data_IF_089371951803
#
_entry.id   IF_089371951803
#
_cell.length_a   1.000
_cell.length_b   1.000
_cell.length_c   1.000
_cell.angle_alpha   90.00
_cell.angle_beta   90.00
_cell.angle_gamma   90.00
#
_symmetry.space_group_name_H-M   'P 1'
#
loop_
_entity.id
_entity.type
_entity.pdbx_description
1 polymer ?
#
# COMPACT_ATOMS: atom_id res chain seq x y z
N UNK A 1 -34.88 -10.83 17.43
CA UNK A 1 -33.69 -10.95 18.16
C UNK A 1 -32.83 -9.16 17.45
N UNK A 2 -33.15 -8.00 18.18
CA UNK A 2 -32.87 -6.85 17.63
C UNK A 2 -30.98 -6.99 17.69
N UNK A 3 -30.58 -7.20 16.63
CA UNK A 3 -28.62 -6.51 16.72
C UNK A 3 -28.52 -5.22 17.21
N UNK A 4 -27.56 -5.02 17.96
CA UNK A 4 -27.47 -4.27 19.01
C UNK A 4 -25.98 -3.37 17.71
N UNK A 5 -25.87 -1.89 17.22
CA UNK A 5 -24.92 -1.45 16.18
C UNK A 5 -23.24 -1.99 17.25
N UNK A 6 -23.75 -1.67 18.12
CA UNK A 6 -22.27 -1.90 19.13
C UNK A 6 -21.45 -3.10 19.42
N UNK A 7 -21.73 -3.88 18.01
CA UNK A 7 -20.94 -5.47 18.50
C UNK A 7 -20.36 -5.90 16.94
N UNK A 8 -20.05 -4.71 16.23
CA UNK A 8 -19.77 -5.38 14.62
C UNK A 8 -18.96 -6.34 14.41
N UNK A 9 -19.43 -7.94 14.56
CA UNK A 9 -17.81 -8.52 14.66
C UNK A 9 -16.81 -8.43 13.28
N UNK A 10 -17.16 -7.75 12.59
CA UNK A 10 -16.15 -7.29 11.58
C UNK A 10 -15.23 -6.50 12.15
N UNK A 11 -15.40 -5.32 12.61
CA UNK A 11 -14.73 -4.37 13.55
C UNK A 11 -14.10 -5.08 14.48
N UNK A 12 -14.71 -5.88 15.73
CA UNK A 12 -13.72 -6.40 16.56
C UNK A 12 -12.42 -7.61 15.63
N UNK A 13 -12.93 -8.09 14.59
CA UNK A 13 -11.63 -8.80 14.08
C UNK A 13 -10.04 -8.46 13.60
N UNK A 14 -10.85 -7.21 13.32
CA UNK A 14 -9.94 -6.12 12.60
C UNK A 14 -8.56 -5.28 13.76
N UNK A 15 -9.67 -5.02 14.96
CA UNK A 15 -9.00 -4.44 16.02
C UNK A 15 -7.73 -5.31 16.72
N UNK A 16 -8.39 -7.02 16.81
CA UNK A 16 -7.76 -7.75 16.77
C UNK A 16 -6.52 -8.25 16.31
N UNK A 17 -6.46 -7.99 14.70
CA UNK A 17 -5.36 -7.96 14.03
C UNK A 17 -4.43 -7.17 14.30
N UNK A 18 -4.98 -6.14 14.60
CA UNK A 18 -4.41 -4.68 14.62
C UNK A 18 -3.10 -4.86 15.53
N UNK A 19 -3.97 -5.36 17.20
CA UNK A 19 -2.75 -5.72 17.72
C UNK A 19 -2.38 -6.97 17.85
N UNK A 20 -2.41 -8.04 17.34
CA UNK A 20 -1.48 -9.17 16.58
C UNK A 20 -0.47 -8.93 16.28
N UNK A 21 -0.83 -8.10 15.15
CA UNK A 21 0.52 -7.30 13.78
C UNK A 21 1.37 -6.46 14.53
N UNK A 22 0.82 -5.61 15.60
CA UNK A 22 1.68 -4.41 16.62
C UNK A 22 2.57 -5.43 17.08
N UNK A 23 2.33 -6.49 17.98
CA UNK A 23 3.01 -7.46 18.95
C UNK A 23 4.06 -8.23 17.73
N UNK A 24 3.62 -8.82 16.48
CA UNK A 24 5.12 -9.09 15.82
C UNK A 24 5.96 -8.31 15.43
N UNK A 25 5.89 -7.23 15.25
CA UNK A 25 6.28 -5.84 14.61
C UNK A 25 7.59 -6.12 16.04
N UNK A 26 6.90 -5.71 16.81
CA UNK A 26 7.59 -5.36 18.19
C UNK A 26 8.51 -6.29 18.73
N UNK A 27 8.10 -7.63 18.18
CA UNK A 27 8.53 -8.77 18.43
C UNK A 27 9.95 -9.21 17.54
N UNK A 28 9.58 -9.05 15.93
CA UNK A 28 10.86 -9.03 14.78
C UNK A 28 10.84 -7.79 14.29
N UNK A 29 11.01 -6.82 14.77
CA UNK A 29 10.83 -4.85 14.02
C UNK A 29 11.95 -5.28 12.55
N UNK A 30 12.78 -5.81 12.63
CA UNK A 30 14.03 -6.10 11.54
C UNK A 30 13.56 -6.85 10.57
N UNK A 31 13.14 -8.13 10.53
CA UNK A 31 12.92 -9.41 9.75
C UNK A 31 11.67 -9.26 9.51
N UNK A 32 10.84 -9.50 10.51
CA UNK A 32 9.44 -9.81 10.53
C UNK A 32 9.65 -11.04 11.29
N UNK A 33 8.39 -11.78 10.78
CA UNK A 33 7.57 -13.22 11.26
C UNK A 33 7.93 -14.14 9.64
N UNK A 34 8.61 -13.96 8.65
CA UNK A 34 8.60 -14.37 7.58
C UNK A 34 7.46 -14.28 6.69
N UNK A 35 8.06 -14.30 5.15
CA UNK A 35 6.93 -13.63 4.17
C UNK A 35 5.69 -15.40 4.25
N UNK A 36 4.53 -14.72 4.38
CA UNK A 36 3.37 -16.23 4.08
C UNK A 36 3.35 -16.53 5.43
N UNK A 37 4.06 -16.19 6.80
CA UNK A 37 4.03 -16.99 7.91
C UNK A 37 2.81 -16.68 9.12
N UNK A 38 1.89 -15.76 8.94
CA UNK A 38 1.15 -15.04 9.79
C UNK A 38 0.06 -15.90 9.97
N UNK A 39 -0.56 -16.84 9.01
CA UNK A 39 -1.44 -17.72 9.50
C UNK A 39 -1.04 -18.54 10.80
N UNK A 40 0.09 -19.22 10.26
CA UNK A 40 0.70 -20.44 11.41
C UNK A 40 1.10 -19.84 12.48
N UNK A 41 1.53 -18.80 12.52
CA UNK A 41 2.32 -17.89 14.07
C UNK A 41 0.99 -17.26 14.32
N UNK A 42 -0.50 -16.48 14.34
CA UNK A 42 -1.18 -16.00 14.33
C UNK A 42 -1.42 -16.61 16.03
N UNK A 43 -2.00 -17.18 16.19
CA UNK A 43 -1.92 -17.62 17.60
C UNK A 43 -0.98 -17.14 18.69
N UNK A 44 0.81 -17.50 18.09
CA UNK A 44 1.42 -17.38 19.42
C UNK A 44 1.35 -15.90 20.01
N UNK A 45 0.69 -14.98 19.02
CA UNK A 45 0.71 -13.34 19.26
C UNK A 45 -0.46 -12.86 19.64
N UNK A 46 -1.60 -13.74 19.72
CA UNK A 46 -3.21 -13.23 20.91
C UNK A 46 -2.50 -12.57 22.33
N UNK A 47 -3.24 -12.31 22.83
CA UNK A 47 -2.74 -11.78 24.54
C UNK A 47 -2.91 -13.03 25.17
N UNK A 48 -2.34 -13.45 26.39
CA UNK A 48 -2.74 -14.44 27.07
C UNK A 48 -4.48 -14.49 27.46
N UNK A 49 -4.55 -15.27 27.14
CA UNK A 49 -6.41 -16.05 27.88
C UNK A 49 -7.17 -15.90 26.77
N UNK A 50 -6.81 -14.91 25.91
CA UNK A 50 -8.02 -14.80 24.81
C UNK A 50 -7.98 -16.00 23.91
N UNK A 51 -9.16 -15.96 23.50
CA UNK A 51 -9.71 -16.78 22.41
C UNK A 51 -10.05 -15.85 20.82
N UNK A 52 -9.50 -16.80 19.92
CA UNK A 52 -9.31 -15.85 18.45
C UNK A 52 -11.40 -15.31 18.18
N UNK A 53 -11.63 -13.82 18.18
CA UNK A 53 -12.74 -13.80 17.65
C UNK A 53 -12.88 -15.39 16.01
N UNK A 54 -14.36 -15.17 16.58
CA UNK A 54 -14.51 -15.80 15.31
C UNK A 54 -15.07 -15.52 13.67
N UNK A 55 -13.89 -15.82 12.77
CA UNK A 55 -13.66 -14.87 11.64
C UNK A 55 -12.41 -15.54 10.82
N UNK A 56 -12.41 -15.21 9.30
CA UNK A 56 -11.17 -15.63 8.81
C UNK A 56 -9.42 -14.81 9.01
N UNK A 57 -8.64 -15.32 9.54
CA UNK A 57 -7.46 -14.95 9.93
C UNK A 57 -5.92 -15.70 8.78
N UNK A 58 -6.22 -15.66 7.60
CA UNK A 58 -5.46 -15.60 6.55
C UNK A 58 -4.41 -14.65 6.16
N UNK A 59 -4.92 -13.08 6.38
CA UNK A 59 -4.10 -12.04 6.26
C UNK A 59 -4.34 -11.25 7.40
N UNK A 60 -3.72 -9.88 7.23
CA UNK A 60 -3.62 -8.72 8.10
C UNK A 60 -4.92 -8.02 7.38
N UNK A 61 -5.99 -7.35 7.43
CA UNK A 61 -6.62 -6.06 6.69
C UNK A 61 -5.94 -5.09 6.50
N UNK A 62 -4.68 -4.65 6.48
CA UNK A 62 -3.47 -3.44 6.22
C UNK A 62 -2.77 -4.16 5.76
N UNK A 63 -2.42 -3.85 4.22
CA UNK A 63 -1.24 -3.43 3.56
C UNK A 63 0.62 -3.29 4.70
N UNK A 64 -0.01 -2.43 5.34
CA UNK A 64 1.57 -1.89 6.17
C UNK A 64 1.53 -2.50 7.34
N UNK A 65 0.29 -3.37 7.85
CA UNK A 65 0.45 -4.14 9.11
C UNK A 65 1.13 -5.45 8.54
N UNK A 66 0.98 -6.08 7.47
CA UNK A 66 1.19 -7.12 6.63
C UNK A 66 3.19 -7.35 6.29
N UNK A 67 2.89 -6.03 5.92
CA UNK A 67 4.66 -5.55 5.28
C UNK A 67 5.61 -5.89 6.32
N UNK A 68 4.91 -4.83 7.40
CA UNK A 68 5.70 -4.98 8.85
C UNK A 68 5.57 -5.78 9.72
N UNK A 69 4.92 -6.63 9.75
CA UNK A 69 4.81 -7.98 10.43
C UNK A 69 5.62 -9.19 10.03
N UNK A 70 5.64 -9.36 8.40
CA UNK A 70 5.68 -10.30 7.54
C UNK A 70 7.83 -10.34 7.42
N UNK A 71 7.75 -8.74 6.85
CA UNK A 71 9.13 -8.74 6.43
C UNK A 71 10.07 -7.46 7.24
N UNK A 72 9.09 -7.04 8.32
CA UNK A 72 9.98 -5.82 9.28
C UNK A 72 9.64 -4.77 8.82
N UNK A 73 10.13 -3.57 9.69
CA UNK A 73 10.33 -2.41 9.55
C UNK A 73 11.32 -1.75 8.46
N UNK A 74 12.38 -2.55 8.37
CA UNK A 74 13.24 -2.12 6.66
C UNK A 74 12.80 -2.19 5.72
N UNK A 75 12.15 -3.12 5.23
CA UNK A 75 11.32 -3.56 4.35
C UNK A 75 10.07 -2.32 4.21
N UNK A 76 9.24 -2.64 5.11
CA UNK A 76 7.84 -1.29 5.04
C UNK A 76 8.40 -0.28 4.76
N UNK A 77 9.43 0.50 5.64
CA UNK A 77 10.32 1.88 5.61
C UNK A 77 10.81 1.87 3.65
N UNK A 78 11.57 0.89 3.67
CA UNK A 78 11.55 1.14 1.52
C UNK A 78 10.41 0.78 0.89
N UNK A 79 10.06 0.37 1.27
CA UNK A 79 8.71 0.34 -0.16
C UNK A 79 7.84 1.85 0.27
N UNK A 80 7.53 2.29 1.62
CA UNK A 80 7.03 3.73 1.80
C UNK A 80 7.94 4.99 0.71
N UNK A 81 8.91 4.74 1.29
CA UNK A 81 10.11 5.54 0.60
C UNK A 81 10.02 5.45 -1.05
N UNK A 82 10.10 4.34 -1.73
CA UNK A 82 9.78 4.17 -2.87
C UNK A 82 8.65 4.39 -3.88
N UNK A 83 7.54 4.54 -2.72
CA UNK A 83 5.95 5.29 -3.10
C UNK A 83 5.99 6.48 -2.86
N UNK A 84 6.53 7.06 -1.82
CA UNK A 84 7.09 8.35 -2.20
C UNK A 84 7.69 8.74 -3.13
N UNK A 85 8.90 8.16 -3.36
CA UNK A 85 9.62 8.67 -4.96
C UNK A 85 8.99 8.88 -5.90
N UNK A 86 7.92 7.76 -6.44
CA UNK A 86 7.47 8.10 -7.53
C UNK A 86 6.72 8.71 -7.24
N UNK A 87 5.36 9.15 -6.05
CA UNK A 87 4.68 10.99 -6.34
C UNK A 87 5.73 11.88 -6.46
N UNK A 88 6.94 11.65 -5.74
CA UNK A 88 7.44 12.88 -5.95
C UNK A 88 8.02 13.33 -7.39
N UNK A 89 8.42 12.17 -8.38
CA UNK A 89 8.88 12.22 -9.55
C UNK A 89 7.60 12.92 -10.30
N UNK A 90 6.51 12.37 -10.42
CA UNK A 90 5.22 12.63 -10.95
C UNK A 90 5.18 13.88 -10.72
N UNK A 91 4.98 14.59 -9.48
CA UNK A 91 4.59 16.08 -9.32
C UNK A 91 5.93 17.00 -9.74
N UNK A 92 7.07 16.19 -10.05
CA UNK A 92 8.21 17.43 -10.59
C UNK A 92 7.79 16.83 -12.33
N UNK A 93 7.46 16.30 -12.82
CA UNK A 93 6.78 16.17 -14.18
C UNK A 93 5.71 17.13 -14.33
N UNK A 94 4.97 17.26 -13.68
CA UNK A 94 3.68 18.18 -13.62
C UNK A 94 3.91 19.35 -13.37
N UNK A 95 4.74 19.86 -12.55
CA UNK A 95 5.71 20.93 -12.30
C UNK A 95 6.00 21.84 -13.65
N UNK A 96 7.01 20.85 -14.10
CA UNK A 96 7.49 20.99 -15.30
C UNK A 96 6.57 20.99 -16.68
N UNK A 97 5.90 20.36 -16.87
CA UNK A 97 4.56 20.60 -17.50
C UNK A 97 3.81 22.07 -17.46
N UNK A 98 3.45 22.44 -15.88
CA UNK A 98 2.77 23.71 -15.85
C UNK A 98 3.41 24.80 -16.12
N UNK A 99 4.87 24.62 -16.30
CA UNK A 99 5.70 25.82 -16.39
C UNK A 99 6.13 25.91 -17.93
N UNK A 100 5.63 25.19 -19.05
CA UNK A 100 5.53 24.87 -20.31
C UNK A 100 4.30 24.91 -20.72
N UNK A 101 3.85 25.85 -19.94
CA UNK A 101 2.23 25.81 -20.33
C UNK A 101 1.38 24.73 -20.77
N UNK A 102 1.95 23.23 -20.71
CA UNK A 102 1.00 22.42 -21.36
C UNK A 102 0.39 21.91 -20.64
N UNK A 103 -0.52 21.27 -20.80
CA UNK A 103 -1.71 20.04 -20.27
C UNK A 103 -0.75 19.46 -19.00
N UNK A 104 -1.85 19.90 -17.32
CA UNK A 104 -1.40 18.79 -16.46
C UNK A 104 -2.04 17.53 -16.33
N UNK A 105 -3.23 17.12 -16.99
CA UNK A 105 -4.31 17.01 -16.25
C UNK A 105 -3.87 15.26 -16.46
N UNK A 106 -3.11 15.03 -16.82
CA UNK A 106 -2.48 13.30 -17.05
C UNK A 106 -1.93 13.29 -15.87
N UNK A 107 -0.75 14.22 -15.55
CA UNK A 107 -0.53 14.11 -14.15
C UNK A 107 -1.08 14.30 -13.01
N UNK A 108 -1.67 15.04 -13.12
CA UNK A 108 -2.51 15.13 -12.13
C UNK A 108 -3.82 13.99 -11.89
N UNK A 109 -3.90 13.50 -12.59
CA UNK A 109 -5.04 12.22 -12.52
C UNK A 109 -4.10 11.17 -12.46
N UNK A 110 -3.24 10.79 -12.73
CA UNK A 110 -1.55 9.96 -11.92
C UNK A 110 -1.82 9.91 -10.67
N UNK A 111 -1.68 11.19 -9.90
CA UNK A 111 -1.19 11.61 -8.59
C UNK A 111 -2.62 11.52 -7.53
N UNK A 112 -4.01 11.60 -8.13
CA UNK A 112 -5.02 11.80 -8.21
C UNK A 112 -5.27 9.77 -7.69
N UNK A 113 -5.06 8.87 -8.61
CA UNK A 113 -4.98 7.36 -8.82
C UNK A 113 -4.61 6.92 -7.64
N UNK A 114 -3.13 7.63 -7.98
CA UNK A 114 -2.13 6.85 -6.69
C UNK A 114 -2.30 6.87 -5.04
N UNK A 115 -2.93 8.66 -5.00
CA UNK A 115 -3.28 9.28 -3.76
C UNK A 115 -4.09 8.16 -3.19
N UNK A 116 -5.35 8.01 -4.01
CA UNK A 116 -6.83 7.34 -3.90
C UNK A 116 -6.11 5.75 -3.27
N UNK A 117 -5.18 5.25 -4.21
CA UNK A 117 -4.46 3.26 -3.79
C UNK A 117 -4.27 3.54 -2.45
N UNK A 118 -3.03 4.58 -2.72
CA UNK A 118 -2.49 4.68 -0.78
C UNK A 118 -3.17 4.46 0.39
N UNK A 119 -4.31 5.30 0.13
CA UNK A 119 -5.23 5.58 0.56
C UNK A 119 -6.56 3.89 1.28
N UNK A 120 -6.85 3.66 0.23
CA UNK A 120 -7.74 2.37 0.34
C UNK A 120 -6.09 1.18 1.23
N UNK A 121 -4.89 1.22 0.61
CA UNK A 121 -3.90 0.35 0.99
C UNK A 121 -3.73 0.36 2.55
N UNK A 122 -4.66 1.65 3.25
CA UNK A 122 -4.97 1.48 4.83
C UNK A 122 -5.43 0.77 5.15
N UNK A 123 -6.63 0.64 4.74
CA UNK A 123 -7.59 0.09 5.10
C UNK A 123 -8.13 -1.28 5.15
N UNK A 124 -7.63 -1.80 3.37
CA UNK A 124 -7.54 -2.98 2.76
C UNK A 124 -6.60 -3.85 2.59
N UNK A 125 -6.23 -5.16 2.32
CA UNK A 125 -5.09 -6.17 2.47
C UNK A 125 -5.40 -5.94 0.33
N UNK A 126 -4.76 -5.00 -0.13
CA UNK A 126 -4.65 -5.04 -2.08
C UNK A 126 -3.62 -5.61 -2.45
N UNK A 127 -2.10 -5.56 -1.82
CA UNK A 127 -0.87 -5.99 -2.50
C UNK A 127 -1.10 -7.62 -2.13
N UNK A 128 -2.00 -8.23 -1.95
CA UNK A 128 -1.93 -10.27 -2.28
C UNK A 128 -3.05 -10.29 -3.26
N UNK A 129 -3.68 -9.70 -4.01
CA UNK A 129 -4.30 -9.40 -5.09
C UNK A 129 -3.61 -9.22 -6.29
N UNK A 130 -3.25 -10.36 -7.51
CA UNK A 130 -1.99 -10.15 -8.50
C UNK A 130 -3.09 -8.80 -9.24
N UNK A 131 -4.27 -8.32 -9.28
CA UNK A 131 -4.62 -7.82 -10.53
C UNK A 131 -4.39 -6.19 -9.87
N UNK A 132 -4.72 -5.77 -8.51
CA UNK A 132 -3.70 -4.03 -8.30
C UNK A 132 -2.46 -3.85 -8.56
N UNK A 133 -1.17 -4.68 -8.63
CA UNK A 133 -0.15 -4.38 -8.58
C UNK A 133 0.20 -4.48 -9.97
N UNK A 134 -0.56 -4.93 -11.02
CA UNK A 134 -1.01 -4.68 -12.07
C UNK A 134 -1.18 -3.33 -12.74
N UNK A 135 -2.40 -2.90 -12.52
CA UNK A 135 -2.97 -1.92 -12.52
C UNK A 135 -1.80 -0.50 -11.86
N UNK A 136 -1.53 -0.90 -10.60
CA UNK A 136 -0.38 0.08 -10.42
C UNK A 136 0.77 0.48 -11.08
N UNK A 137 1.42 -0.74 -11.64
CA UNK A 137 2.39 -0.97 -12.42
C UNK A 137 1.99 0.03 -13.73
N UNK A 138 0.90 0.05 -14.69
CA UNK A 138 0.66 0.33 -15.26
C UNK A 138 0.82 1.83 -15.47
N UNK A 139 -0.39 2.32 -14.21
CA UNK A 139 -0.46 3.53 -13.76
C UNK A 139 0.73 4.74 -14.03
N UNK A 140 1.32 4.08 -12.69
CA UNK A 140 3.13 4.50 -12.57
C UNK A 140 4.13 4.67 -13.90
N UNK A 141 3.81 3.88 -15.19
CA UNK A 141 4.52 3.60 -16.02
C UNK A 141 3.92 5.09 -16.85
N UNK A 142 2.66 5.50 -17.04
CA UNK A 142 2.28 6.11 -17.67
C UNK A 142 3.12 7.49 -18.11
N UNK A 143 3.32 8.56 -16.88
CA UNK A 143 4.25 9.44 -16.96
C UNK A 143 5.84 9.37 -17.57
N UNK A 144 6.12 7.91 -17.45
CA UNK A 144 7.71 7.66 -17.49
C UNK A 144 7.50 8.05 -19.37
N UNK A 145 6.46 7.68 -19.86
CA UNK A 145 6.59 6.71 -21.15
C UNK A 145 5.92 8.29 -21.82
N UNK A 146 5.09 9.12 -21.18
CA UNK A 146 5.23 10.53 -21.90
C UNK A 146 6.20 11.65 -21.86
N UNK A 147 6.73 11.35 -20.61
CA UNK A 147 8.27 11.89 -20.53
C UNK A 147 9.28 11.84 -21.51
N UNK A 148 9.46 10.41 -22.00
CA UNK A 148 10.31 10.03 -23.39
C UNK A 148 9.66 10.18 -24.25
N UNK A 149 8.11 9.96 -24.93
CA UNK A 149 8.28 10.99 -26.30
C UNK A 149 7.91 12.31 -26.14
N UNK A 150 8.12 13.10 -25.39
CA UNK A 150 8.17 14.46 -25.39
C UNK A 150 9.87 14.80 -25.49
N UNK A 151 10.53 14.00 -25.01
CA UNK A 151 12.00 14.37 -25.35
C UNK A 151 12.51 13.47 -26.86
N UNK A 152 12.02 12.50 -27.43
CA UNK A 152 12.39 12.23 -28.51
C UNK A 152 11.82 13.06 -29.57
N UNK A 153 10.58 13.95 -29.62
CA UNK A 153 9.89 14.67 -30.45
C UNK A 153 10.75 16.13 -30.51
N UNK A 154 11.94 16.42 -29.53
CA UNK A 154 12.16 17.18 -29.36
C UNK A 154 13.77 17.57 -29.87
N UNK A 155 14.07 16.01 -30.71
CA UNK A 155 15.09 16.06 -31.44
C UNK A 155 14.95 16.29 -32.83
N UNK A 156 13.60 15.40 -32.98
CA UNK A 156 12.93 15.63 -34.44
C UNK A 156 12.85 16.88 -34.95
N UNK A 157 12.37 17.75 -33.95
CA UNK A 157 11.95 19.25 -34.89
C UNK A 157 12.90 20.15 -34.52
N UNK A 158 14.25 19.83 -34.79
CA UNK A 158 15.72 20.60 -34.45
C UNK A 158 16.42 20.30 -36.20
N UNK A 159 16.25 19.26 -36.31
CA UNK A 159 16.98 19.21 -37.74
C UNK A 159 15.90 19.46 -38.75
#
# INVERSE_FOLDING_TARGET
MLRHPSSDPSLAIRFEMWNVALRMVRKHPWVGVGPNNIEQVYLLYLPPGTRPVVGYHEHLHSDFLQFGAERGLPCLLAWVWLMMALVWHAWRIRRSLARSRRATWLADATIAAWLAFMAEGWFEFNFGTSPVLIVFLFVVATPFVVERSFSANRFVSRS
#
